data_IF_568477452147
#
_entry.id   IF_568477452147
#
_cell.length_a   1.000
_cell.length_b   1.000
_cell.length_c   1.000
_cell.angle_alpha   90.00
_cell.angle_beta   90.00
_cell.angle_gamma   90.00
#
_symmetry.space_group_name_H-M   'P 1'
#
loop_
_entity.id
_entity.type
_entity.pdbx_description
1 polymer ?
#
# COMPACT_ATOMS: atom_id res chain seq x y z
N UNK A 1 1.08 22.99 19.90
CA UNK A 1 -0.53 22.58 20.66
C UNK A 1 -0.23 21.02 20.79
N UNK A 2 -0.36 20.85 22.49
CA UNK A 2 -0.10 19.58 23.18
C UNK A 2 1.14 18.80 23.10
N UNK A 3 2.60 18.97 24.02
CA UNK A 3 3.56 18.36 24.49
C UNK A 3 2.90 17.46 25.46
N UNK A 4 2.91 16.42 25.80
CA UNK A 4 2.87 15.60 26.92
C UNK A 4 4.25 15.03 27.29
N UNK A 5 4.26 15.76 28.42
CA UNK A 5 5.48 15.54 28.93
C UNK A 5 5.73 14.50 29.83
N UNK A 6 6.63 13.57 29.29
CA UNK A 6 6.51 12.09 30.42
C UNK A 6 7.85 12.68 31.24
N UNK A 7 7.84 13.31 32.58
CA UNK A 7 8.80 13.47 33.38
C UNK A 7 9.69 11.96 33.89
N UNK A 8 10.84 12.35 34.02
CA UNK A 8 11.79 11.07 34.27
C UNK A 8 12.82 11.15 33.95
N UNK A 9 14.37 12.18 34.43
CA UNK A 9 15.71 12.59 34.01
C UNK A 9 15.60 13.52 33.23
N UNK A 10 16.91 14.47 33.35
CA UNK A 10 16.51 15.86 32.88
C UNK A 10 17.83 15.53 31.41
N UNK A 11 16.84 14.92 30.28
CA UNK A 11 17.76 15.32 28.81
C UNK A 11 16.26 15.65 27.71
N UNK A 12 16.67 17.15 27.28
CA UNK A 12 15.84 17.47 26.39
C UNK A 12 15.68 16.87 25.02
N UNK A 13 15.28 16.26 24.46
CA UNK A 13 14.83 16.18 23.03
C UNK A 13 13.97 16.43 22.67
N UNK A 14 14.37 17.44 21.69
CA UNK A 14 13.67 17.97 20.32
C UNK A 14 13.92 17.17 19.05
N UNK A 15 12.42 17.59 18.03
CA UNK A 15 12.76 17.16 16.89
C UNK A 15 12.81 17.84 15.93
N UNK A 16 13.96 18.04 14.89
CA UNK A 16 13.93 18.90 13.21
C UNK A 16 14.31 18.39 12.36
N UNK A 17 13.27 18.74 11.21
CA UNK A 17 13.94 18.29 10.42
C UNK A 17 14.44 16.61 9.95
N UNK A 18 13.48 15.90 11.08
CA UNK A 18 13.77 14.11 10.73
C UNK A 18 15.24 13.95 11.56
N UNK A 19 15.57 15.10 12.22
CA UNK A 19 17.24 14.82 13.09
C UNK A 19 16.64 15.06 14.14
N UNK A 20 17.24 14.56 15.40
CA UNK A 20 17.16 14.16 16.89
C UNK A 20 18.85 15.00 17.12
N UNK A 21 18.22 16.23 18.03
CA UNK A 21 19.11 16.87 18.75
C UNK A 21 19.22 17.00 19.74
N UNK A 22 20.05 16.01 20.74
CA UNK A 22 20.32 16.16 22.31
C UNK A 22 21.33 17.59 22.57
N UNK A 23 20.91 18.43 23.68
CA UNK A 23 21.57 19.72 23.95
C UNK A 23 21.79 19.53 25.40
N UNK A 24 22.72 19.24 25.73
CA UNK A 24 23.66 18.96 26.79
C UNK A 24 23.86 20.43 27.62
N UNK A 25 23.34 20.47 28.74
CA UNK A 25 23.49 21.73 29.94
C UNK A 25 24.67 21.18 30.41
N UNK A 26 26.22 22.09 30.06
CA UNK A 26 27.62 21.47 30.88
C UNK A 26 27.02 22.79 32.00
N UNK A 27 26.37 22.19 33.56
CA UNK A 27 27.04 22.47 34.50
C UNK A 27 28.25 22.27 35.27
N UNK A 28 28.78 23.85 34.91
CA UNK A 28 30.57 24.02 35.45
C UNK A 28 30.47 23.97 36.99
N UNK A 29 30.97 23.12 37.95
CA UNK A 29 31.61 23.21 39.12
C UNK A 29 32.48 21.35 39.46
N UNK A 30 33.10 21.63 39.27
CA UNK A 30 34.79 20.79 40.08
C UNK A 30 34.28 19.52 40.25
N UNK A 31 35.81 19.01 40.10
CA UNK A 31 36.53 17.58 40.30
C UNK A 31 36.81 16.86 38.81
N UNK A 32 37.70 16.00 38.66
CA UNK A 32 38.59 15.50 37.33
C UNK A 32 37.86 14.77 36.94
N UNK A 33 36.69 14.19 35.92
CA UNK A 33 36.01 12.68 36.20
C UNK A 33 36.30 12.86 34.23
N UNK A 34 37.04 13.52 34.06
CA UNK A 34 37.54 13.52 32.28
C UNK A 34 37.20 12.32 31.80
N UNK A 35 37.87 11.23 32.31
CA UNK A 35 38.44 9.86 32.09
C UNK A 35 37.09 9.04 31.49
N UNK A 36 36.17 9.47 32.17
CA UNK A 36 34.48 8.86 32.28
C UNK A 36 34.07 9.04 30.80
N UNK A 37 34.06 10.50 30.63
CA UNK A 37 33.18 11.68 29.37
C UNK A 37 33.50 11.12 28.15
N UNK A 38 35.16 10.49 28.04
CA UNK A 38 35.20 10.43 26.66
C UNK A 38 34.60 9.01 26.01
N UNK A 39 34.24 7.85 26.83
CA UNK A 39 33.48 6.70 26.85
C UNK A 39 32.34 7.11 26.57
N UNK A 40 31.39 7.96 26.83
CA UNK A 40 29.87 7.32 26.64
C UNK A 40 29.27 8.30 25.35
N UNK A 41 30.34 9.15 24.71
CA UNK A 41 30.15 10.12 23.54
C UNK A 41 30.30 8.57 22.35
N UNK A 42 31.19 8.22 22.55
CA UNK A 42 31.89 6.95 21.72
C UNK A 42 30.72 5.79 22.33
N UNK A 43 30.14 5.31 23.09
CA UNK A 43 28.92 4.04 23.41
C UNK A 43 27.45 5.28 22.71
N UNK A 44 26.97 6.29 22.84
CA UNK A 44 26.30 6.86 22.13
C UNK A 44 25.94 6.95 20.58
N UNK A 45 27.41 6.97 19.98
CA UNK A 45 27.65 7.45 18.59
C UNK A 45 27.53 5.61 18.00
N UNK A 46 28.13 4.87 18.75
CA UNK A 46 28.23 3.23 18.27
C UNK A 46 26.55 2.92 18.41
N UNK A 47 25.50 3.01 19.51
CA UNK A 47 24.11 3.08 19.50
C UNK A 47 23.41 3.38 18.95
N UNK A 48 23.71 4.55 18.54
CA UNK A 48 22.84 5.40 17.21
C UNK A 48 23.55 4.96 16.07
N UNK A 49 24.71 4.32 15.63
CA UNK A 49 24.91 3.85 14.69
C UNK A 49 24.42 2.47 14.31
N UNK A 50 24.56 1.77 14.80
CA UNK A 50 23.95 0.10 15.07
C UNK A 50 22.77 0.30 15.46
N UNK A 51 21.46 1.09 15.91
CA UNK A 51 20.25 1.43 15.73
C UNK A 51 19.79 1.88 14.53
N UNK A 52 20.95 2.61 13.72
CA UNK A 52 20.49 2.86 12.86
C UNK A 52 20.85 1.48 11.09
N UNK A 53 21.81 1.34 11.27
CA UNK A 53 22.23 0.36 10.89
C UNK A 53 21.43 -0.87 10.64
N UNK A 54 20.65 -1.48 12.18
CA UNK A 54 19.48 -2.67 12.03
C UNK A 54 18.32 -1.90 11.67
N UNK A 55 18.74 -0.82 11.54
CA UNK A 55 17.06 -0.03 11.07
C UNK A 55 16.82 0.53 9.58
N UNK A 56 18.49 0.48 9.24
CA UNK A 56 18.48 1.05 7.36
C UNK A 56 18.59 -0.39 6.71
N UNK A 57 19.06 -1.81 6.80
CA UNK A 57 18.93 -2.73 6.82
C UNK A 57 17.33 -4.20 6.59
N UNK A 58 16.90 -3.45 7.32
CA UNK A 58 15.69 -4.55 7.10
C UNK A 58 15.12 -4.65 5.85
N UNK A 59 15.35 -5.15 4.90
CA UNK A 59 14.45 -5.20 3.54
C UNK A 59 13.11 -5.88 4.26
N UNK A 60 12.27 -4.84 4.22
CA UNK A 60 10.85 -5.11 4.43
C UNK A 60 10.26 -6.32 3.61
N UNK A 61 10.54 -7.11 4.25
CA UNK A 61 9.80 -8.34 3.73
C UNK A 61 8.36 -8.07 3.05
N UNK A 62 7.78 -8.34 1.80
CA UNK A 62 6.26 -8.38 1.38
C UNK A 62 5.23 -9.04 2.01
N UNK A 63 4.42 -8.60 2.31
CA UNK A 63 3.54 -9.58 3.13
C UNK A 63 2.81 -10.24 1.96
N UNK A 64 2.51 -11.63 2.57
CA UNK A 64 2.25 -12.68 1.91
C UNK A 64 0.90 -12.25 0.80
N UNK A 65 0.07 -11.40 0.91
CA UNK A 65 -0.88 -10.71 0.31
C UNK A 65 0.02 -9.82 -0.76
N UNK A 66 0.83 -8.88 -0.43
CA UNK A 66 1.48 -8.44 -1.55
C UNK A 66 2.20 -9.31 -2.30
N UNK A 67 3.44 -10.49 -1.84
CA UNK A 67 3.78 -11.38 -2.60
C UNK A 67 2.32 -11.74 -3.62
N UNK A 68 1.68 -12.48 -3.31
CA UNK A 68 0.27 -13.25 -4.56
C UNK A 68 -0.02 -12.30 -5.42
N UNK A 69 -0.38 -11.16 -5.10
CA UNK A 69 -1.24 -9.94 -5.77
C UNK A 69 0.47 -9.54 -6.83
N UNK A 70 1.30 -9.60 -6.37
CA UNK A 70 2.51 -8.93 -7.09
C UNK A 70 2.87 -10.11 -8.54
N UNK A 71 2.69 -10.92 -8.12
CA UNK A 71 2.83 -12.29 -8.98
C UNK A 71 1.78 -11.99 -9.95
N UNK A 72 0.34 -12.27 -9.67
CA UNK A 72 -0.85 -11.98 -10.11
C UNK A 72 -0.95 -11.12 -11.07
N UNK A 73 -0.04 -10.10 -10.52
CA UNK A 73 0.06 -8.76 -11.84
C UNK A 73 1.08 -8.69 -12.82
N UNK A 74 2.04 -9.28 -12.32
CA UNK A 74 3.68 -9.97 -13.35
C UNK A 74 2.59 -11.09 -14.51
N UNK A 75 1.76 -11.98 -14.25
CA UNK A 75 0.98 -12.86 -15.03
C UNK A 75 0.21 -12.19 -16.00
N UNK A 76 -0.67 -11.09 -15.17
CA UNK A 76 -1.72 -10.48 -15.89
C UNK A 76 -1.24 -9.60 -17.10
N UNK A 77 0.34 -8.71 -16.89
CA UNK A 77 1.02 -8.03 -17.79
C UNK A 77 1.18 -8.84 -19.01
N UNK A 78 1.49 -10.33 -19.00
CA UNK A 78 1.56 -11.22 -20.11
C UNK A 78 0.39 -11.94 -20.55
N UNK A 79 -0.79 -11.39 -20.29
CA UNK A 79 -2.07 -12.21 -20.57
C UNK A 79 -2.26 -13.58 -20.54
N UNK A 80 -1.32 -13.70 -19.68
CA UNK A 80 -1.32 -15.32 -19.25
C UNK A 80 -2.26 -15.45 -18.64
N UNK A 81 -4.06 -15.90 -18.73
CA UNK A 81 -5.05 -16.25 -18.31
C UNK A 81 -5.09 -17.74 -17.26
N UNK A 82 -4.10 -18.71 -17.83
CA UNK A 82 -4.43 -20.08 -17.12
C UNK A 82 -3.14 -19.14 -15.65
N UNK A 83 -2.38 -18.79 -15.62
CA UNK A 83 -1.35 -18.56 -15.09
C UNK A 83 -2.13 -17.67 -13.59
N UNK A 84 -2.81 -16.65 -14.55
CA UNK A 84 -3.87 -15.27 -13.50
C UNK A 84 -4.45 -16.33 -12.99
N UNK A 85 -5.27 -17.79 -13.16
CA UNK A 85 -6.14 -18.24 -12.39
C UNK A 85 -5.47 -19.20 -11.07
N UNK A 86 -4.37 -19.52 -11.57
CA UNK A 86 -3.63 -20.30 -10.79
C UNK A 86 -2.84 -19.64 -9.27
N UNK A 87 -3.43 -17.93 -9.78
CA UNK A 87 -3.28 -16.99 -8.42
C UNK A 87 -4.31 -17.45 -7.40
N UNK A 88 -5.40 -18.02 -7.50
CA UNK A 88 -6.57 -17.75 -7.06
C UNK A 88 -6.84 -19.12 -6.13
N UNK A 89 -7.38 -19.52 -5.15
CA UNK A 89 -8.13 -19.89 -4.10
C UNK A 89 -9.19 -21.21 -5.45
N UNK A 90 -9.23 -22.17 -4.90
CA UNK A 90 -10.69 -22.82 -6.31
C UNK A 90 -12.50 -22.12 -5.57
N UNK A 91 -12.18 -21.89 -4.59
CA UNK A 91 -13.25 -20.60 -3.85
C UNK A 91 -13.24 -19.43 -3.84
N UNK A 92 -12.38 -18.79 -4.65
CA UNK A 92 -12.20 -17.59 -4.75
C UNK A 92 -13.83 -16.66 -4.98
N UNK A 93 -13.67 -15.58 -4.88
CA UNK A 93 -14.70 -14.83 -4.88
C UNK A 93 -14.15 -13.25 -5.54
N UNK A 94 -14.16 -12.79 -6.65
CA UNK A 94 -14.23 -11.85 -7.09
C UNK A 94 -15.50 -11.01 -7.15
N UNK A 95 -15.31 -9.51 -6.99
CA UNK A 95 -16.39 -8.63 -6.52
C UNK A 95 -16.36 -7.72 -7.56
N UNK A 96 -17.03 -6.93 -8.26
CA UNK A 96 -16.83 -5.56 -8.87
C UNK A 96 -18.02 -5.05 -8.80
N UNK A 97 -18.13 -4.20 -7.82
CA UNK A 97 -18.90 -3.39 -7.32
C UNK A 97 -20.08 -1.81 -8.19
N UNK A 98 -19.39 -2.51 -9.42
CA UNK A 98 -19.85 -1.38 -11.05
C UNK A 98 -19.28 0.54 -10.70
N UNK A 99 -19.83 0.97 -11.52
CA UNK A 99 -19.24 2.43 -11.68
C UNK A 99 -20.72 3.12 -12.22
N UNK A 100 -19.98 4.53 -12.66
CA UNK A 100 -21.70 4.59 -13.44
C UNK A 100 -22.02 4.14 -14.63
N UNK A 101 -21.09 3.57 -15.43
CA UNK A 101 -21.07 3.08 -16.58
C UNK A 101 -21.35 1.12 -16.43
N UNK A 102 -20.32 0.90 -15.63
CA UNK A 102 -20.40 -0.43 -15.36
C UNK A 102 -21.57 -1.15 -14.66
N UNK A 103 -22.50 -2.35 -14.78
CA UNK A 103 -23.22 -2.57 -13.68
C UNK A 103 -21.93 -3.63 -12.58
N UNK A 104 -22.83 -3.84 -11.45
CA UNK A 104 -22.01 -4.31 -10.63
C UNK A 104 -21.75 -5.77 -10.94
N UNK A 105 -21.10 -6.78 -10.77
CA UNK A 105 -21.02 -8.10 -10.97
C UNK A 105 -20.13 -8.97 -9.71
N UNK A 106 -20.37 -10.39 -10.14
CA UNK A 106 -19.80 -11.16 -8.65
C UNK A 106 -19.91 -12.76 -9.78
N UNK A 107 -18.34 -13.30 -9.67
CA UNK A 107 -17.39 -14.18 -9.54
C UNK A 107 -17.26 -14.81 -9.02
N UNK A 108 -17.12 -16.55 -9.02
CA UNK A 108 -17.29 -17.42 -7.99
C UNK A 108 -16.31 -18.23 -8.46
N UNK A 109 -15.46 -18.70 -7.75
CA UNK A 109 -14.25 -20.00 -7.97
C UNK A 109 -13.14 -19.96 -9.51
N UNK A 110 -12.65 -20.84 -9.83
CA UNK A 110 -11.29 -20.18 -10.49
C UNK A 110 -12.18 -19.76 -12.20
N UNK A 111 -13.50 -20.63 -11.97
CA UNK A 111 -14.40 -20.03 -13.18
C UNK A 111 -14.75 -19.04 -13.64
N UNK A 112 -14.99 -18.43 -11.99
CA UNK A 112 -15.73 -17.08 -12.18
C UNK A 112 -14.54 -16.20 -12.47
N UNK A 113 -12.92 -16.41 -11.77
CA UNK A 113 -12.06 -15.55 -11.73
C UNK A 113 -11.45 -15.70 -13.36
N UNK A 114 -12.05 -16.75 -14.42
CA UNK A 114 -11.37 -16.99 -15.81
C UNK A 114 -12.01 -15.96 -16.51
N UNK A 115 -13.53 -15.64 -16.62
CA UNK A 115 -14.02 -14.91 -16.92
C UNK A 115 -14.04 -13.87 -16.87
N UNK A 116 -13.50 -13.52 -15.48
CA UNK A 116 -13.63 -11.96 -15.11
C UNK A 116 -12.06 -11.25 -16.08
N UNK A 117 -11.21 -12.16 -16.00
CA UNK A 117 -9.83 -11.86 -16.94
C UNK A 117 -9.85 -11.59 -18.33
N UNK A 118 -10.73 -13.01 -18.80
CA UNK A 118 -10.99 -12.98 -19.96
C UNK A 118 -11.95 -11.58 -20.75
N UNK A 119 -12.87 -11.17 -20.16
CA UNK A 119 -13.64 -10.07 -20.34
C UNK A 119 -12.94 -9.25 -20.53
N UNK A 120 -11.78 -9.12 -19.48
CA UNK A 120 -10.93 -7.78 -19.42
C UNK A 120 -10.05 -7.60 -20.75
N UNK A 121 -9.41 -8.85 -20.58
CA UNK A 121 -8.23 -8.88 -21.63
C UNK A 121 -9.14 -8.82 -23.36
N UNK A 122 -10.22 -9.56 -23.49
CA UNK A 122 -10.97 -9.48 -24.77
C UNK A 122 -12.29 -8.25 -25.27
N UNK A 123 -12.36 -7.93 -24.72
CA UNK A 123 -13.55 -7.06 -24.49
C UNK A 123 -12.70 -5.47 -24.58
N UNK A 124 -11.60 -5.32 -23.87
CA UNK A 124 -11.14 -4.08 -24.03
C UNK A 124 -10.01 -3.40 -24.43
N UNK A 125 -9.44 -2.98 -25.49
CA UNK A 125 -8.41 -1.90 -25.30
C UNK A 125 -7.65 -1.31 -24.15
N UNK A 126 -6.31 -1.72 -23.68
CA UNK A 126 -5.52 -1.21 -22.52
C UNK A 126 -5.13 0.43 -23.02
N UNK A 127 -5.25 1.29 -22.83
CA UNK A 127 -4.60 2.76 -22.90
C UNK A 127 -3.92 2.78 -22.39
N UNK A 128 -4.22 2.53 -20.67
CA UNK A 128 -3.02 2.38 -19.35
C UNK A 128 -3.93 1.48 -18.49
N UNK A 129 -2.92 0.50 -17.50
CA UNK A 129 -3.44 0.51 -16.67
C UNK A 129 -2.44 0.91 -15.43
N UNK A 130 -2.33 1.79 -14.50
CA UNK A 130 -1.26 2.16 -13.43
C UNK A 130 -2.04 1.84 -12.19
N UNK A 131 -0.80 0.95 -11.29
CA UNK A 131 -0.86 1.00 -9.80
C UNK A 131 -0.25 2.22 -9.55
N UNK A 132 -0.95 2.94 -8.15
CA UNK A 132 -0.38 4.14 -7.98
C UNK A 132 0.09 4.17 -6.55
N UNK A 133 -0.50 3.35 -5.61
CA UNK A 133 -0.31 3.18 -4.42
C UNK A 133 -0.66 1.47 -3.96
N UNK A 134 0.38 0.81 -3.08
CA UNK A 134 -0.11 -0.44 -2.09
C UNK A 134 -0.33 -0.05 -0.91
N UNK A 135 -1.43 -0.22 -0.30
CA UNK A 135 -1.12 -0.55 1.15
C UNK A 135 -1.73 -1.84 1.93
N UNK A 136 -0.60 -2.17 2.21
CA UNK A 136 -0.26 -3.69 2.81
C UNK A 136 -0.90 -3.75 4.37
N UNK A 137 -2.40 -4.35 4.63
CA UNK A 137 -3.31 -4.36 5.95
C UNK A 137 -3.06 -5.81 6.67
N UNK A 138 -2.07 -5.44 7.62
CA UNK A 138 -1.42 -7.42 8.04
C UNK A 138 -0.98 -7.90 7.18
N UNK A 139 -1.07 -9.61 6.87
CA UNK A 139 -0.17 -10.08 5.94
C UNK A 139 -1.18 -10.80 5.08
N UNK A 140 -2.47 -10.83 4.96
CA UNK A 140 -2.95 -11.58 4.72
C UNK A 140 -3.89 -10.35 3.85
N UNK A 141 -3.88 -9.12 3.98
CA UNK A 141 -4.82 -7.95 2.94
C UNK A 141 -4.07 -7.23 2.09
N UNK A 142 -4.22 -6.56 0.99
CA UNK A 142 -3.92 -5.88 0.63
C UNK A 142 -4.99 -4.95 -0.03
N UNK A 143 -4.92 -3.52 -0.15
CA UNK A 143 -5.34 -2.62 -1.00
C UNK A 143 -4.46 -2.15 -1.67
N UNK A 144 -4.55 -1.84 -3.17
CA UNK A 144 -3.76 -1.51 -4.59
C UNK A 144 -5.16 -0.60 -4.77
N UNK A 145 -4.54 0.66 -5.02
CA UNK A 145 -5.11 1.99 -5.75
C UNK A 145 -4.38 2.51 -6.86
N UNK A 146 -5.47 2.70 -8.15
CA UNK A 146 -4.80 2.73 -9.10
C UNK A 146 -5.75 3.33 -10.31
N UNK A 147 -5.66 3.60 -11.24
CA UNK A 147 -6.64 4.50 -12.56
C UNK A 147 -6.22 3.66 -14.15
N UNK A 148 -7.03 3.62 -14.60
CA UNK A 148 -6.98 3.05 -15.86
C UNK A 148 -8.01 3.70 -17.08
N UNK A 149 -7.30 3.59 -18.20
CA UNK A 149 -8.33 4.44 -19.40
C UNK A 149 -7.99 2.76 -20.45
N UNK A 150 -9.31 1.80 -20.63
CA UNK A 150 -9.83 1.56 -21.51
C UNK A 150 -10.80 1.94 -23.27
N UNK A 151 -10.61 1.40 -23.76
CA UNK A 151 -11.76 1.41 -25.29
C UNK A 151 -12.43 0.08 -25.37
N UNK A 152 -13.68 0.46 -25.70
CA UNK A 152 -14.47 -0.84 -25.76
C UNK A 152 -14.14 -1.19 -27.59
N UNK A 153 -13.76 -2.78 -27.49
CA UNK A 153 -13.93 -2.61 -28.81
C UNK A 153 -15.07 -3.04 -29.77
N UNK A 154 -15.85 -3.19 -28.65
CA UNK A 154 -17.75 -3.10 -29.35
C UNK A 154 -17.80 -2.45 -29.77
N UNK A 155 -17.89 -0.86 -29.28
CA UNK A 155 -18.71 0.46 -29.69
C UNK A 155 -17.74 1.50 -29.70
N UNK A 156 -16.38 1.47 -29.17
CA UNK A 156 -15.55 2.58 -28.87
C UNK A 156 -15.35 3.35 -27.72
N UNK A 157 -16.20 3.04 -26.72
CA UNK A 157 -16.26 4.00 -25.76
C UNK A 157 -15.73 3.59 -25.11
N UNK A 158 -15.08 5.36 -24.60
CA UNK A 158 -13.79 5.11 -23.64
C UNK A 158 -14.28 5.03 -21.97
N UNK A 159 -13.18 5.02 -21.46
CA UNK A 159 -13.97 4.34 -19.90
C UNK A 159 -12.54 4.67 -18.73
N UNK A 160 -12.93 5.70 -18.22
CA UNK A 160 -11.41 5.85 -17.48
C UNK A 160 -12.14 6.09 -16.02
N UNK A 161 -11.05 5.11 -15.43
CA UNK A 161 -11.71 4.34 -14.20
C UNK A 161 -10.53 5.10 -13.17
N UNK A 162 -10.78 5.77 -12.00
CA UNK A 162 -10.30 5.55 -10.73
C UNK A 162 -10.42 4.18 -10.05
N UNK A 163 -9.60 3.49 -9.27
CA UNK A 163 -9.83 2.24 -8.97
C UNK A 163 -9.48 2.16 -7.37
N UNK A 164 -10.05 1.42 -6.77
CA UNK A 164 -9.70 0.49 -5.49
C UNK A 164 -9.71 -1.02 -5.08
N UNK A 165 -8.88 -1.58 -5.41
CA UNK A 165 -9.08 -2.69 -5.42
C UNK A 165 -8.32 -3.65 -3.99
N UNK A 166 -9.27 -4.37 -3.37
CA UNK A 166 -8.98 -4.86 -2.05
C UNK A 166 -8.78 -6.67 -2.14
N UNK A 167 -7.76 -6.53 -1.90
CA UNK A 167 -7.32 -8.63 -2.11
C UNK A 167 -7.15 -9.11 -0.86
N UNK A 168 -7.91 -9.98 -0.34
CA UNK A 168 -7.85 -11.00 0.83
C UNK A 168 -6.87 -12.46 0.28
N UNK A 169 -6.09 -12.44 1.12
CA UNK A 169 -4.89 -13.54 0.40
C UNK A 169 -4.87 -14.91 1.67
N UNK A 170 -4.67 -16.07 1.64
CA UNK A 170 -4.66 -17.09 1.95
C UNK A 170 -3.79 -18.28 1.93
N UNK A 171 -2.97 -19.03 2.37
CA UNK A 171 -2.35 -20.31 2.05
C UNK A 171 -1.31 -19.53 0.49
N UNK A 172 -1.82 -18.24 0.69
CA UNK A 172 -0.14 -17.77 -0.91
C UNK A 172 -1.64 -17.24 -1.76
N UNK A 173 -2.73 -17.69 -2.08
CA UNK A 173 -3.55 -17.87 -2.99
C UNK A 173 -4.92 -16.68 -2.35
N UNK A 174 -5.28 -15.82 -3.56
CA UNK A 174 -6.13 -14.87 -3.48
C UNK A 174 -7.69 -15.78 -2.93
N UNK A 175 -7.92 -15.60 -2.36
CA UNK A 175 -9.34 -15.96 -1.51
C UNK A 175 -10.58 -15.31 -2.05
N UNK A 176 -10.46 -13.74 -2.12
CA UNK A 176 -11.21 -12.70 -2.31
C UNK A 176 -10.45 -11.57 -3.32
N UNK A 177 -11.14 -10.81 -4.07
CA UNK A 177 -10.77 -9.58 -4.98
C UNK A 177 -11.85 -8.95 -4.53
N UNK A 178 -12.09 -7.44 -4.32
CA UNK A 178 -13.79 -6.37 -4.46
C UNK A 178 -12.59 -5.37 -5.22
N UNK A 179 -13.29 -4.91 -5.95
CA UNK A 179 -12.97 -4.12 -6.30
C UNK A 179 -14.19 -2.31 -6.74
N UNK A 180 -13.64 -1.53 -6.05
CA UNK A 180 -14.56 -0.49 -6.63
C UNK A 180 -14.03 0.82 -7.72
N UNK A 181 -14.82 1.28 -8.12
CA UNK A 181 -14.05 1.99 -9.66
C UNK A 181 -15.16 2.92 -9.50
N UNK A 182 -14.50 4.43 -10.16
CA UNK A 182 -15.50 5.09 -10.69
C UNK A 182 -14.97 6.39 -11.99
N UNK A 183 -16.09 6.26 -12.30
CA UNK A 183 -16.05 6.48 -14.19
C UNK A 183 -16.12 8.27 -14.12
N UNK A 184 -16.73 8.74 -12.59
CA UNK A 184 -16.85 10.58 -12.41
C UNK A 184 -15.90 10.79 -13.53
N UNK A 185 -16.32 11.80 -14.05
CA UNK A 185 -15.38 13.07 -14.90
C UNK A 185 -15.06 13.85 -13.66
N UNK A 186 -13.76 14.75 -13.46
CA UNK A 186 -13.58 15.87 -12.40
C UNK A 186 -14.75 16.92 -12.55
N UNK A 187 -15.38 17.06 -13.39
CA UNK A 187 -16.74 18.48 -13.48
C UNK A 187 -17.96 17.78 -12.72
N UNK A 188 -18.20 16.31 -12.68
CA UNK A 188 -19.41 15.75 -12.00
C UNK A 188 -19.36 15.71 -10.49
N UNK A 189 -17.84 16.20 -10.34
CA UNK A 189 -18.13 15.98 -8.67
C UNK A 189 -18.37 17.27 -8.25
N UNK A 190 -19.62 17.47 -7.21
CA UNK A 190 -20.55 18.41 -7.39
C UNK A 190 -20.07 19.13 -5.85
N UNK A 191 -20.32 20.63 -5.86
CA UNK A 191 -19.83 21.23 -4.53
C UNK A 191 -20.47 22.28 -3.95
N UNK A 192 -21.57 21.71 -3.33
CA UNK A 192 -21.51 22.27 -1.34
C UNK A 192 -22.69 21.29 -1.22
N UNK A 193 -22.56 20.19 -0.35
CA UNK A 193 -23.67 19.15 -0.19
C UNK A 193 -24.64 19.97 0.22
N UNK A 194 -25.23 20.98 0.15
CA UNK A 194 -26.80 20.91 0.07
C UNK A 194 -27.77 19.91 0.42
N UNK A 195 -27.14 18.98 1.70
CA UNK A 195 -28.52 18.30 2.50
C UNK A 195 -29.73 19.41 2.37
N UNK A 196 -30.93 18.60 2.21
CA UNK A 196 -31.43 17.40 2.41
C UNK A 196 -31.87 16.71 1.35
#
# INVERSE_FOLDING_TARGET
MQVHLVFGHPSFFYKYNNQIYIQVLSCRKLLPLWKLIVNMKSLIYFFVKDFNKRNFNKKVMKTQARQAVDKMFEVFAQQNIDAIVDAFSDDTVLIHHGTQIMPSAKFIGKEGARMFFEFNINALEVVYFNINEFVEAGNDKLFVFGNEHFISKQDQSEMKNRWVQIYTVKDGLITKMEEFASSAAPESYGGNAGGL
#
